data_IF_545217968321
#
_entry.id   IF_545217968321
#
_cell.length_a   1.000
_cell.length_b   1.000
_cell.length_c   1.000
_cell.angle_alpha   90.00
_cell.angle_beta   90.00
_cell.angle_gamma   90.00
#
_symmetry.space_group_name_H-M   'P 1'
#
loop_
_entity.id
_entity.type
_entity.pdbx_description
1 polymer ?
#
# COMPACT_ATOMS: atom_id res chain seq x y z
N UNK A 1 -11.67 21.95 1.28
CA UNK A 1 -11.02 21.05 0.71
C UNK A 1 -10.12 19.95 1.29
N UNK A 2 -9.29 20.26 2.82
CA UNK A 2 -8.76 19.36 3.79
C UNK A 2 -10.12 18.71 4.46
N UNK A 3 -11.26 19.47 4.76
CA UNK A 3 -12.62 19.15 5.60
C UNK A 3 -12.96 18.43 5.10
N UNK A 4 -13.16 18.62 3.41
CA UNK A 4 -14.02 17.39 2.62
C UNK A 4 -13.23 16.07 2.83
N UNK A 5 -12.02 15.98 2.31
CA UNK A 5 -11.10 15.17 2.21
C UNK A 5 -10.90 14.14 3.73
N UNK A 6 -11.07 15.17 4.76
CA UNK A 6 -11.37 14.18 5.92
C UNK A 6 -12.28 13.97 6.45
N UNK A 7 -13.70 14.45 5.89
CA UNK A 7 -15.26 13.60 5.95
C UNK A 7 -15.03 12.37 4.95
N UNK A 8 -14.78 12.31 3.82
CA UNK A 8 -14.58 11.75 2.79
C UNK A 8 -13.83 10.01 3.72
N UNK A 9 -12.57 10.20 3.73
CA UNK A 9 -11.79 9.26 4.33
C UNK A 9 -12.15 8.87 5.84
N UNK A 10 -13.36 9.26 6.69
CA UNK A 10 -13.88 9.07 7.99
C UNK A 10 -15.07 7.83 7.17
N UNK A 11 -15.56 8.62 6.13
CA UNK A 11 -16.67 7.90 5.22
C UNK A 11 -16.52 6.14 4.77
N UNK A 12 -15.23 6.40 4.28
CA UNK A 12 -14.36 5.39 3.58
C UNK A 12 -13.85 4.92 4.82
N UNK A 13 -13.50 5.02 5.87
CA UNK A 13 -12.65 4.37 6.68
C UNK A 13 -14.10 3.74 7.67
N UNK A 14 -15.20 3.77 7.51
CA UNK A 14 -16.39 3.33 8.20
C UNK A 14 -17.11 2.27 7.39
N UNK A 15 -17.26 2.52 5.82
CA UNK A 15 -17.61 1.56 4.73
C UNK A 15 -16.76 0.55 4.31
N UNK A 16 -15.36 1.31 3.99
CA UNK A 16 -14.39 -0.16 3.26
C UNK A 16 -14.39 -1.12 4.28
N UNK A 17 -14.62 -0.98 5.59
CA UNK A 17 -14.03 -2.58 6.40
C UNK A 17 -15.55 -3.45 6.23
N UNK A 18 -16.49 -2.43 5.79
CA UNK A 18 -17.79 -3.53 5.25
C UNK A 18 -17.95 -4.55 4.25
N UNK A 19 -17.59 -3.28 2.66
CA UNK A 19 -17.72 -4.29 2.41
C UNK A 19 -16.19 -5.40 1.97
N UNK A 20 -15.23 -4.79 2.58
CA UNK A 20 -14.32 -6.02 2.18
C UNK A 20 -14.28 -7.20 3.13
N UNK A 21 -15.41 -7.17 4.43
CA UNK A 21 -15.47 -8.28 4.96
C UNK A 21 -16.89 -9.32 4.23
N UNK A 22 -17.20 -8.55 3.05
CA UNK A 22 -18.21 -9.58 2.47
C UNK A 22 -17.65 -10.17 1.50
N UNK A 23 -16.26 -9.07 0.70
CA UNK A 23 -15.34 -10.29 -0.44
C UNK A 23 -14.56 -11.15 0.30
N UNK A 24 -14.11 -11.02 1.78
CA UNK A 24 -13.42 -11.53 2.56
C UNK A 24 -14.23 -13.11 2.65
N UNK A 25 -15.54 -13.23 2.94
CA UNK A 25 -16.43 -14.36 3.20
C UNK A 25 -16.68 -14.81 1.86
N UNK A 26 -16.49 -14.50 1.02
CA UNK A 26 -16.95 -14.78 -0.89
C UNK A 26 -15.54 -15.37 -0.57
N UNK A 27 -14.29 -14.71 -0.84
CA UNK A 27 -12.99 -15.45 -1.21
C UNK A 27 -12.98 -17.23 -0.13
N UNK A 28 -13.34 -16.76 0.98
CA UNK A 28 -13.19 -17.99 1.84
C UNK A 28 -14.00 -19.05 1.88
N UNK A 29 -15.21 -18.68 1.08
CA UNK A 29 -16.36 -19.77 1.19
C UNK A 29 -16.11 -20.29 0.04
N UNK A 30 -14.53 -20.09 -0.96
CA UNK A 30 -14.45 -20.98 -2.31
C UNK A 30 -13.42 -21.56 -1.49
N UNK A 31 -12.47 -21.47 -0.86
CA UNK A 31 -11.51 -22.04 -0.34
C UNK A 31 -12.38 -23.29 1.11
N UNK A 32 -12.91 -24.65 0.51
CA UNK A 32 -13.54 -25.26 1.49
C UNK A 32 -13.26 -25.32 3.07
N UNK A 33 -12.07 -24.40 3.56
CA UNK A 33 -11.73 -24.92 5.34
C UNK A 33 -11.48 -23.77 5.90
N UNK A 34 -12.84 -23.43 5.91
CA UNK A 34 -12.36 -22.31 7.34
C UNK A 34 -13.32 -22.18 8.45
N UNK A 35 -12.43 -21.94 9.70
CA UNK A 35 -12.58 -21.85 11.13
C UNK A 35 -13.19 -19.81 10.89
N UNK A 36 -14.23 -20.08 10.92
CA UNK A 36 -14.99 -18.65 10.88
C UNK A 36 -14.72 -17.52 12.33
N UNK A 37 -14.21 -18.29 13.15
CA UNK A 37 -13.78 -17.62 14.51
C UNK A 37 -12.47 -16.48 14.17
N UNK A 38 -11.99 -16.74 13.68
CA UNK A 38 -10.41 -15.52 13.19
C UNK A 38 -10.53 -14.15 12.81
N UNK A 39 -11.86 -14.33 12.02
CA UNK A 39 -12.31 -13.08 11.31
C UNK A 39 -12.96 -12.01 11.93
N UNK A 40 -12.64 -11.94 13.35
CA UNK A 40 -13.05 -10.90 13.98
C UNK A 40 -12.35 -9.93 14.61
N UNK A 41 -11.85 -8.88 14.01
CA UNK A 41 -11.24 -7.86 14.46
C UNK A 41 -11.68 -6.55 13.86
N UNK A 42 -12.91 -6.03 14.84
CA UNK A 42 -13.06 -4.21 14.72
C UNK A 42 -11.89 -3.90 15.29
N UNK A 43 -11.42 -3.05 14.18
CA UNK A 43 -10.73 -1.62 14.95
C UNK A 43 -10.45 -0.82 13.48
N UNK A 44 -11.35 0.31 13.57
CA UNK A 44 -12.70 0.96 12.51
C UNK A 44 -10.97 2.14 13.04
N UNK A 45 -10.56 2.53 14.23
CA UNK A 45 -9.53 3.67 14.69
C UNK A 45 -8.20 3.41 14.07
N UNK A 46 -7.78 2.37 13.66
CA UNK A 46 -6.40 2.08 12.85
C UNK A 46 -6.22 2.68 11.75
N UNK A 47 -7.61 2.45 11.10
CA UNK A 47 -8.15 2.63 10.00
C UNK A 47 -8.15 4.31 9.55
N UNK A 48 -8.68 4.52 10.51
CA UNK A 48 -8.61 6.20 10.33
C UNK A 48 -7.24 6.90 10.52
N UNK A 49 -6.09 6.40 10.89
CA UNK A 49 -4.83 6.84 11.33
C UNK A 49 -3.97 6.59 10.07
N UNK A 50 -4.16 5.33 9.70
CA UNK A 50 -3.47 4.99 7.81
C UNK A 50 -3.92 5.84 6.68
N UNK A 51 -5.30 5.92 6.55
CA UNK A 51 -5.91 6.96 5.70
C UNK A 51 -5.78 8.17 5.92
N UNK A 52 -6.01 9.01 7.01
CA UNK A 52 -6.53 10.46 7.11
C UNK A 52 -5.09 11.29 7.91
N UNK A 53 -4.03 10.40 8.27
CA UNK A 53 -2.38 11.07 8.81
C UNK A 53 -1.76 11.22 7.56
N UNK A 54 -2.34 9.86 6.70
CA UNK A 54 -0.55 10.63 5.45
C UNK A 54 -1.76 11.68 4.36
N UNK A 55 -3.02 12.02 4.39
CA UNK A 55 -3.57 12.89 3.77
C UNK A 55 -3.42 14.00 4.09
N UNK A 56 -3.55 14.37 5.62
CA UNK A 56 -3.27 15.78 6.01
C UNK A 56 -2.29 16.46 5.77
N UNK A 57 -0.96 15.41 5.87
CA UNK A 57 0.44 15.47 5.60
C UNK A 57 1.10 16.16 4.17
N UNK A 58 0.13 15.65 2.90
CA UNK A 58 0.50 15.65 1.85
C UNK A 58 -0.65 16.53 1.57
N UNK A 59 -1.86 17.41 2.03
CA UNK A 59 -2.35 18.31 1.71
C UNK A 59 -1.47 19.68 1.83
N UNK A 60 -0.31 19.79 2.43
CA UNK A 60 0.23 20.46 2.62
C UNK A 60 1.29 20.81 1.55
N UNK A 61 2.01 19.70 0.75
CA UNK A 61 2.97 19.72 0.19
C UNK A 61 2.17 19.76 -1.58
N UNK A 62 1.31 19.39 -2.12
CA UNK A 62 0.35 19.03 -3.21
C UNK A 62 -1.14 19.22 -3.25
N UNK A 63 -0.84 19.53 -4.49
CA UNK A 63 -3.02 20.08 -4.72
C UNK A 63 -3.55 19.16 -5.52
N UNK A 64 -2.78 18.46 -6.62
CA UNK A 64 -3.24 17.43 -7.19
C UNK A 64 -4.01 16.24 -6.87
N UNK A 65 -5.14 16.52 -7.12
CA UNK A 65 -6.40 15.37 -6.44
C UNK A 65 -6.23 14.19 -6.78
N UNK A 66 -5.58 13.52 -8.33
CA UNK A 66 -5.33 12.08 -8.43
C UNK A 66 -4.15 11.60 -7.72
N UNK A 67 -3.22 12.64 -7.40
CA UNK A 67 -2.10 12.46 -6.29
C UNK A 67 -2.32 12.21 -5.34
N UNK A 68 -3.07 13.01 -4.63
CA UNK A 68 -3.67 13.12 -3.26
C UNK A 68 -4.76 11.47 -3.06
N UNK A 69 -5.50 10.60 -4.14
CA UNK A 69 -6.49 9.87 -4.24
C UNK A 69 -5.51 8.47 -4.41
N UNK A 70 -4.20 8.56 -4.71
CA UNK A 70 -3.17 7.71 -4.46
C UNK A 70 -2.56 7.07 -2.96
N UNK A 71 -2.92 8.51 -2.56
CA UNK A 71 -2.46 8.54 -1.11
C UNK A 71 -3.74 7.60 -0.08
N UNK A 72 -4.89 8.03 -0.30
CA UNK A 72 -5.50 7.42 -0.02
C UNK A 72 -5.89 5.91 -0.17
N UNK A 73 -6.22 5.89 -1.43
CA UNK A 73 -5.76 4.15 -1.62
C UNK A 73 -4.68 3.47 -0.76
N UNK A 74 -3.82 4.39 -1.07
CA UNK A 74 -2.33 3.17 -0.46
C UNK A 74 -2.78 3.24 1.15
N UNK A 75 -3.10 4.47 1.69
CA UNK A 75 -3.51 4.44 3.41
C UNK A 75 -4.84 3.36 3.46
N UNK A 76 -5.92 2.81 2.61
CA UNK A 76 -6.19 1.67 2.15
C UNK A 76 -5.73 0.55 2.46
N UNK A 77 -5.16 0.15 1.71
CA UNK A 77 -4.53 -1.25 1.38
C UNK A 77 -3.61 -1.01 2.26
N UNK A 78 -2.61 0.01 3.19
CA UNK A 78 -2.09 -0.02 4.48
C UNK A 78 -2.98 -0.75 5.27
N UNK A 79 -3.67 -0.39 5.49
CA UNK A 79 -5.21 -0.51 6.49
C UNK A 79 -5.15 -2.27 6.52
N UNK A 80 -5.43 -2.57 5.93
CA UNK A 80 -5.94 -3.88 5.20
C UNK A 80 -4.76 -4.97 5.20
N UNK A 81 -3.55 -4.70 4.77
CA UNK A 81 -2.28 -5.43 4.99
C UNK A 81 -1.84 -5.24 6.33
N UNK A 82 -1.94 -3.92 6.83
CA UNK A 82 -1.29 -4.52 8.61
C UNK A 82 -2.70 -5.16 9.74
N UNK A 83 -3.98 -5.32 9.02
CA UNK A 83 -4.47 -6.16 10.07
C UNK A 83 -4.82 -7.16 9.54
N UNK A 84 -4.63 -7.80 8.18
CA UNK A 84 -5.44 -8.87 7.63
C UNK A 84 -4.12 -9.85 6.92
N UNK A 85 -3.07 -8.79 6.31
CA UNK A 85 -1.75 -9.49 5.68
C UNK A 85 -2.56 -9.58 4.62
N UNK A 86 -3.24 -9.31 3.96
CA UNK A 86 -4.21 -9.39 2.49
C UNK A 86 -4.41 -8.28 2.22
N UNK A 87 -4.16 -7.86 1.16
CA UNK A 87 -5.15 -6.78 0.23
C UNK A 87 -6.56 -7.28 -0.76
N UNK A 88 -7.43 -6.77 -0.27
CA UNK A 88 -9.04 -6.98 -1.22
C UNK A 88 -8.21 -6.53 -2.69
N UNK A 89 -9.09 -7.73 -3.88
CA UNK A 89 -8.79 -7.58 -5.12
C UNK A 89 -9.56 -5.82 -5.90
N UNK A 90 -10.20 -5.62 -4.90
CA UNK A 90 -10.69 -4.19 -5.09
C UNK A 90 -10.20 -3.08 -5.26
N UNK A 91 -9.66 -3.34 -3.46
CA UNK A 91 -8.48 -1.86 -3.44
C UNK A 91 -6.97 -1.98 -4.68
N UNK A 92 -6.43 -3.48 -5.13
CA UNK A 92 -5.83 -3.13 -6.08
C UNK A 92 -6.13 -2.80 -7.12
N UNK A 93 -7.15 -3.26 -7.51
CA UNK A 93 -7.63 -2.82 -9.11
C UNK A 93 -8.38 -1.17 -9.17
N UNK A 94 -8.92 -1.18 -8.04
CA UNK A 94 -8.73 0.62 -7.44
C UNK A 94 -7.66 1.51 -8.06
N UNK A 95 -6.81 0.76 -7.44
CA UNK A 95 -5.48 1.78 -7.21
C UNK A 95 -4.72 1.79 -8.69
N UNK A 96 -5.09 0.88 -9.49
CA UNK A 96 -4.01 0.69 -10.48
C UNK A 96 -5.12 1.62 -11.32
N UNK A 97 -6.22 1.61 -11.48
CA UNK A 97 -7.10 2.72 -11.93
C UNK A 97 -6.78 4.40 -11.87
N UNK A 98 -6.77 4.48 -10.64
CA UNK A 98 -6.20 5.93 -10.23
C UNK A 98 -5.23 6.24 -10.94
N UNK A 99 -3.98 5.28 -10.75
CA UNK A 99 -2.72 5.12 -11.33
C UNK A 99 -2.53 5.81 -12.82
N UNK A 100 -3.64 5.00 -13.60
CA UNK A 100 -3.97 4.92 -14.97
C UNK A 100 -4.26 6.45 -15.34
N UNK A 101 -5.23 6.83 -14.58
CA UNK A 101 -6.01 7.94 -14.94
C UNK A 101 -5.06 9.37 -14.50
N UNK A 102 -4.15 9.21 -13.55
CA UNK A 102 -3.20 10.10 -13.65
C UNK A 102 -1.78 10.08 -14.49
N UNK A 103 -1.37 8.81 -14.89
CA UNK A 103 -0.45 9.09 -16.22
C UNK A 103 -1.31 9.46 -17.24
N UNK A 104 -2.58 9.52 -17.85
CA UNK A 104 -3.22 9.98 -18.81
C UNK A 104 -3.47 11.68 -18.22
N UNK A 105 -3.48 12.00 -17.39
CA UNK A 105 -3.24 13.35 -16.77
C UNK A 105 -2.27 14.32 -16.80
N UNK A 106 -1.21 13.94 -16.28
CA UNK A 106 0.20 14.42 -16.50
C UNK A 106 0.78 14.36 -17.65
N UNK A 107 0.18 13.60 -18.84
CA UNK A 107 0.54 13.90 -20.01
C UNK A 107 2.08 13.36 -20.22
N UNK A 108 2.53 13.03 -18.80
CA UNK A 108 4.16 12.96 -19.30
C UNK A 108 4.44 10.92 -18.90
N UNK A 109 4.36 10.57 -20.48
CA UNK A 109 4.74 9.22 -20.48
C UNK A 109 6.20 8.80 -21.04
N UNK A 110 6.72 9.28 -19.56
CA UNK A 110 8.51 8.71 -20.04
C UNK A 110 8.70 7.47 -20.11
N UNK A 111 8.54 6.17 -21.15
CA UNK A 111 8.95 4.71 -20.93
C UNK A 111 10.15 4.79 -20.14
N UNK A 112 11.30 5.45 -19.93
CA UNK A 112 12.43 5.06 -20.10
C UNK A 112 12.22 5.20 -17.77
N UNK A 113 12.01 6.24 -17.86
CA UNK A 113 11.79 6.99 -16.07
C UNK A 113 10.86 5.59 -15.54
N UNK A 114 9.85 5.36 -15.99
CA UNK A 114 8.57 4.27 -15.82
C UNK A 114 9.18 3.04 -15.52
N UNK A 115 10.11 2.67 -16.66
CA UNK A 115 10.79 0.76 -16.63
C UNK A 115 12.15 1.22 -15.62
N UNK A 116 12.56 2.02 -15.38
CA UNK A 116 13.81 2.36 -14.36
C UNK A 116 12.97 2.28 -12.82
N UNK A 117 11.98 2.95 -12.79
CA UNK A 117 11.16 3.02 -11.29
C UNK A 117 10.74 1.94 -11.34
N UNK A 118 9.89 0.72 -12.09
CA UNK A 118 9.23 -0.40 -11.93
C UNK A 118 10.55 -1.03 -11.74
N UNK A 119 11.72 -0.99 -11.99
CA UNK A 119 12.68 -1.88 -11.69
C UNK A 119 13.32 -1.78 -10.30
N UNK A 120 13.24 -0.24 -9.85
CA UNK A 120 13.46 0.16 -8.17
C UNK A 120 12.72 -0.89 -7.56
N UNK A 121 11.58 -0.71 -7.59
CA UNK A 121 10.42 -0.91 -6.82
C UNK A 121 10.25 -2.32 -6.36
N UNK A 122 10.34 -3.26 -7.93
CA UNK A 122 10.14 -4.65 -7.95
C UNK A 122 11.08 -5.60 -7.44
N UNK A 123 12.32 -4.86 -8.12
CA UNK A 123 13.54 -6.05 -7.99
C UNK A 123 13.82 -6.08 -6.82
N UNK A 124 14.21 -5.30 -5.38
CA UNK A 124 14.58 -5.33 -4.36
C UNK A 124 13.59 -6.53 -3.47
N UNK A 125 11.89 -6.14 -3.68
CA UNK A 125 11.03 -6.82 -3.02
C UNK A 125 11.33 -8.02 -3.95
N UNK A 126 11.26 -8.68 -4.93
CA UNK A 126 11.52 -10.26 -5.60
C UNK A 126 12.67 -10.59 -5.17
N UNK A 127 14.01 -10.28 -4.98
CA UNK A 127 15.17 -11.04 -4.04
C UNK A 127 15.14 -11.27 -2.75
N UNK A 128 14.50 -10.19 -2.24
CA UNK A 128 14.16 -10.82 -0.65
C UNK A 128 13.06 -11.56 -0.83
N UNK A 129 11.57 -11.78 -1.25
CA UNK A 129 11.47 -13.31 -1.40
C UNK A 129 11.99 -14.25 -1.77
N UNK A 130 12.74 -14.11 -2.91
CA UNK A 130 13.34 -15.30 -3.46
C UNK A 130 14.56 -15.71 -2.24
N UNK A 131 15.46 -15.10 -1.60
CA UNK A 131 16.17 -15.12 -0.71
C UNK A 131 15.54 -15.50 0.37
N UNK A 132 14.64 -14.90 1.02
CA UNK A 132 13.57 -15.65 2.37
C UNK A 132 13.17 -17.23 1.64
N UNK A 133 12.39 -17.37 0.59
CA UNK A 133 12.30 -19.07 0.11
C UNK A 133 13.74 -19.60 -0.19
N UNK A 134 15.10 -19.33 -0.55
CA UNK A 134 15.74 -20.09 -0.77
C UNK A 134 15.96 -21.13 0.84
N UNK A 135 16.28 -20.34 1.72
CA UNK A 135 16.95 -20.07 2.74
C UNK A 135 15.76 -20.69 4.11
N UNK A 136 14.29 -20.16 3.75
CA UNK A 136 13.31 -20.88 5.00
C UNK A 136 11.69 -21.65 4.45
N UNK A 137 12.17 -21.73 2.88
CA UNK A 137 11.00 -22.40 2.30
C UNK A 137 9.65 -21.25 2.32
N UNK A 138 10.08 -19.93 3.01
CA UNK A 138 8.69 -18.87 3.64
C UNK A 138 8.92 -17.95 3.10
N UNK A 139 7.77 -17.20 2.41
CA UNK A 139 8.09 -15.66 1.88
C UNK A 139 7.81 -14.44 3.10
N UNK A 140 8.39 -13.67 2.69
CA UNK A 140 8.52 -12.70 3.64
C UNK A 140 7.28 -11.60 3.63
N UNK A 141 7.04 -11.10 2.42
CA UNK A 141 6.18 -10.51 2.01
C UNK A 141 5.00 -11.34 1.19
N UNK A 142 3.79 -10.54 1.20
CA UNK A 142 2.46 -11.22 0.54
C UNK A 142 2.52 -10.88 -0.93
N UNK A 143 2.01 -11.78 -1.83
CA UNK A 143 1.91 -12.00 -3.10
C UNK A 143 0.97 -10.61 -3.26
N UNK A 144 0.05 -10.18 -2.64
CA UNK A 144 -0.91 -9.25 -2.86
C UNK A 144 -0.30 -7.59 -3.09
N UNK A 145 1.25 -7.75 -2.49
CA UNK A 145 2.10 -6.41 -2.33
C UNK A 145 2.56 -5.99 -3.52
N UNK A 146 2.62 -7.22 -4.14
CA UNK A 146 3.35 -6.74 -5.75
C UNK A 146 2.70 -6.03 -6.81
N UNK A 147 1.65 -5.92 -6.67
CA UNK A 147 0.62 -5.23 -7.63
C UNK A 147 0.45 -3.86 -7.19
N UNK A 148 -0.14 -3.39 -5.51
CA UNK A 148 0.55 -2.18 -5.53
C UNK A 148 1.96 -1.28 -5.50
N UNK A 149 3.24 -2.27 -5.45
CA UNK A 149 4.52 -1.96 -5.71
C UNK A 149 4.64 -1.37 -7.30
N UNK A 150 3.76 -2.19 -8.19
CA UNK A 150 3.77 -2.09 -9.59
C UNK A 150 3.11 -0.77 -10.04
N UNK A 151 1.93 -0.55 -9.07
CA UNK A 151 0.89 0.58 -9.56
C UNK A 151 1.90 1.80 -8.94
N UNK A 152 2.35 1.74 -8.26
CA UNK A 152 3.12 3.28 -7.70
C UNK A 152 4.18 3.47 -8.86
N UNK A 153 4.92 2.55 -9.15
CA UNK A 153 6.42 2.82 -10.19
C UNK A 153 5.72 3.50 -11.01
N UNK A 154 4.25 3.40 -11.35
CA UNK A 154 4.38 4.55 -12.77
C UNK A 154 3.71 5.68 -12.49
N UNK A 155 3.62 5.86 -11.26
CA UNK A 155 2.91 7.33 -10.87
C UNK A 155 4.00 8.60 -9.76
N UNK A 156 5.65 7.85 -9.86
CA UNK A 156 6.42 8.28 -9.02
C UNK A 156 7.70 8.67 -9.70
N UNK A 157 8.63 9.89 -9.47
CA UNK A 157 9.68 10.23 -10.36
C UNK A 157 10.59 8.85 -9.72
N UNK A 158 12.13 8.34 -10.41
CA UNK A 158 12.74 7.43 -10.01
C UNK A 158 13.31 7.69 -9.10
N UNK A 159 14.07 8.77 -8.83
CA UNK A 159 14.74 9.23 -6.99
C UNK A 159 13.91 9.18 -5.88
N UNK A 160 12.65 9.46 -6.35
CA UNK A 160 11.44 9.56 -5.29
C UNK A 160 11.40 8.16 -5.09
N UNK A 161 11.31 7.38 -5.98
CA UNK A 161 10.92 5.72 -6.44
C UNK A 161 11.91 5.11 -4.83
N UNK A 162 13.22 5.43 -6.08
CA UNK A 162 14.18 4.67 -5.00
C UNK A 162 14.41 4.76 -3.80
N UNK A 163 14.64 6.25 -3.15
CA UNK A 163 14.61 6.45 -1.67
C UNK A 163 12.98 5.67 -0.88
N UNK A 164 11.97 5.78 -1.80
CA UNK A 164 10.78 4.96 -0.93
C UNK A 164 11.33 3.56 -0.77
N UNK A 165 11.88 2.81 -1.66
CA UNK A 165 11.75 1.36 -1.77
C UNK A 165 13.29 0.81 -0.56
N UNK A 166 14.09 2.20 -0.57
CA UNK A 166 15.26 2.15 0.58
C UNK A 166 14.42 2.36 1.94
N UNK A 167 13.68 2.93 2.00
CA UNK A 167 13.25 3.32 3.24
C UNK A 167 12.05 2.26 3.73
N UNK A 168 11.52 1.74 2.67
CA UNK A 168 10.40 0.91 3.16
C UNK A 168 10.87 -0.49 3.62
N UNK A 169 11.77 -0.97 3.02
CA UNK A 169 12.48 -2.41 3.20
C UNK A 169 13.31 -2.18 4.21
N UNK A 170 13.83 -1.13 4.55
CA UNK A 170 15.18 -1.02 5.65
C UNK A 170 13.93 -0.70 7.03
N UNK A 171 13.14 -0.10 6.50
CA UNK A 171 11.97 0.39 7.93
C UNK A 171 11.10 -1.14 8.44
N UNK A 172 10.81 -2.29 7.27
CA UNK A 172 10.32 -3.47 7.45
C UNK A 172 11.19 -4.21 8.35
N UNK A 173 12.76 -4.38 8.06
CA UNK A 173 13.17 -5.22 8.03
C UNK A 173 13.80 -4.82 9.27
N UNK A 174 13.91 -3.68 10.30
CA UNK A 174 13.76 -3.80 11.50
C UNK A 174 13.07 -4.12 12.20
N UNK A 175 11.55 -3.43 11.70
CA UNK A 175 10.68 -4.16 12.61
C UNK A 175 10.32 -5.34 12.46
N UNK A 176 11.42 -6.06 11.48
CA UNK A 176 11.02 -8.27 11.42
C UNK A 176 11.78 -8.27 12.53
N UNK A 177 13.35 -7.65 12.69
CA UNK A 177 14.32 -7.55 13.45
C UNK A 177 13.53 -7.81 15.43
N UNK A 178 12.91 -6.68 15.49
CA UNK A 178 12.40 -6.02 16.73
C UNK A 178 11.17 -6.37 16.61
N UNK A 179 10.72 -7.11 16.53
CA UNK A 179 9.65 -8.08 16.55
C UNK A 179 9.75 -9.56 16.82
N UNK A 180 10.69 -9.97 16.30
CA UNK A 180 10.86 -11.22 15.45
C UNK A 180 9.10 -11.92 14.88
N UNK A 181 8.51 -11.57 14.22
CA UNK A 181 7.80 -11.71 13.45
C UNK A 181 8.27 -11.97 12.06
N UNK A 182 8.40 -12.91 11.31
CA UNK A 182 8.48 -13.28 10.15
C UNK A 182 7.66 -12.80 8.84
N UNK A 183 6.54 -12.78 8.79
CA UNK A 183 5.77 -12.11 7.81
C UNK A 183 5.39 -10.97 8.23
N UNK A 184 5.44 -9.80 7.30
CA UNK A 184 5.24 -8.62 7.88
C UNK A 184 4.47 -8.21 6.86
N UNK A 185 3.15 -7.21 7.35
CA UNK A 185 2.62 -6.28 6.41
C UNK A 185 3.36 -4.86 5.79
N UNK A 186 3.96 -5.05 4.41
CA UNK A 186 5.06 -4.48 3.68
C UNK A 186 4.30 -2.63 3.23
N UNK A 187 3.04 -2.60 3.17
CA UNK A 187 2.52 -1.53 2.54
C UNK A 187 2.44 -0.76 3.84
N UNK A 188 2.29 -0.82 4.87
CA UNK A 188 2.37 0.28 5.71
C UNK A 188 3.38 1.13 5.65
N UNK A 189 4.29 0.58 5.81
CA UNK A 189 6.18 0.89 5.79
C UNK A 189 6.19 1.20 4.52
N UNK A 190 5.49 0.77 3.43
CA UNK A 190 5.75 1.54 2.12
C UNK A 190 4.81 2.83 1.88
N UNK A 191 3.71 2.77 2.56
CA UNK A 191 2.97 4.21 2.77
C UNK A 191 3.86 4.93 3.21
N UNK A 192 4.28 5.04 4.41
CA UNK A 192 5.52 5.76 5.28
C UNK A 192 6.63 6.28 4.53
N UNK A 193 7.27 5.75 4.24
CA UNK A 193 8.10 5.85 3.28
C UNK A 193 8.08 6.68 2.35
N UNK A 194 7.10 6.17 1.78
CA UNK A 194 6.40 7.38 0.68
C UNK A 194 5.75 8.93 0.91
N UNK A 195 5.49 8.89 2.07
CA UNK A 195 5.12 10.27 2.91
C UNK A 195 6.95 10.67 2.76
N UNK A 196 7.54 10.31 3.73
CA UNK A 196 8.98 10.62 4.08
C UNK A 196 9.80 11.23 3.17
N UNK A 197 9.94 10.28 1.91
CA UNK A 197 10.56 10.35 0.92
C UNK A 197 9.98 12.26 0.38
N UNK A 198 8.56 12.08 0.12
CA UNK A 198 7.72 13.20 -0.71
C UNK A 198 8.22 14.67 -0.04
N UNK A 199 8.41 14.47 1.41
CA UNK A 199 8.77 15.68 2.08
C UNK A 199 10.21 15.73 2.19
N UNK A 200 10.88 14.94 2.18
CA UNK A 200 12.71 15.20 1.36
C UNK A 200 12.61 15.44 0.51
N UNK A 201 11.94 15.81 -0.70
CA UNK A 201 12.44 15.94 -2.08
C UNK A 201 11.79 17.10 -2.63
N UNK A 202 10.52 17.60 -1.64
CA UNK A 202 10.12 18.92 -1.52
C UNK A 202 10.67 20.13 -1.13
#
# INVERSE_FOLDING_TARGET
MIIFACIISLFIVNLAPYYIKKEEINVLSSCQDLDLEKVYTKSYIAGSIFIIAPQLLLFIFSYEYLYQAIFIMLGIAAYFDFKRNWIPDPVIFITIIINFLYIIHSQSIDLKSICLNSVFFTTPYLLLNALSFAITKKYIFYSGDIYIIISLSFSVLPLLGFITTVLSIFSALLFMLMTKKREIPYIPFLLISFLASHIAIS
#
